data_IF_801262524323
#
_entry.id   IF_801262524323
#
_cell.length_a   1.000
_cell.length_b   1.000
_cell.length_c   1.000
_cell.angle_alpha   90.00
_cell.angle_beta   90.00
_cell.angle_gamma   90.00
#
_symmetry.space_group_name_H-M   'P 1'
#
loop_
_entity.id
_entity.type
_entity.pdbx_description
1 polymer ?
#
# COMPACT_ATOMS: atom_id res chain seq x y z
N UNK A 1 11.06 -10.23 -7.79
CA UNK A 1 10.83 -9.03 -7.09
C UNK A 1 11.97 -7.95 -6.31
N UNK A 2 12.28 -8.19 -5.11
CA UNK A 2 13.30 -7.25 -4.20
C UNK A 2 13.79 -6.18 -5.25
N UNK A 3 14.90 -7.37 -6.03
CA UNK A 3 15.83 -6.60 -6.94
C UNK A 3 15.32 -5.15 -7.73
N UNK A 4 13.69 -5.29 -8.24
CA UNK A 4 12.96 -4.56 -9.10
C UNK A 4 12.50 -3.68 -8.00
N UNK A 5 12.01 -4.08 -6.95
CA UNK A 5 11.41 -2.74 -5.98
C UNK A 5 12.38 -2.04 -5.41
N UNK A 6 13.99 -2.40 -5.31
CA UNK A 6 14.85 -1.38 -4.68
C UNK A 6 15.40 -0.50 -5.98
N UNK A 7 15.05 -0.89 -7.11
CA UNK A 7 15.75 -0.31 -8.03
C UNK A 7 14.35 0.84 -7.95
N UNK A 8 13.22 0.28 -8.55
CA UNK A 8 11.85 1.17 -8.42
C UNK A 8 11.89 2.53 -7.34
N UNK A 9 12.29 2.03 -6.14
CA UNK A 9 12.01 3.09 -4.65
C UNK A 9 13.79 3.64 -4.85
N UNK A 10 14.92 3.57 -5.65
CA UNK A 10 16.02 4.83 -5.79
C UNK A 10 15.50 4.90 -7.32
N UNK A 11 14.96 5.34 -7.77
CA UNK A 11 14.08 5.78 -9.54
C UNK A 11 15.33 5.36 -10.45
N UNK A 12 15.58 3.98 -9.71
CA UNK A 12 16.33 3.49 -11.15
C UNK A 12 15.17 2.45 -12.15
N UNK A 13 15.50 2.98 -13.37
CA UNK A 13 13.76 2.34 -14.21
C UNK A 13 14.27 1.03 -14.72
N UNK A 14 13.77 -0.04 -15.35
CA UNK A 14 13.68 -1.45 -15.59
C UNK A 14 12.90 -1.60 -17.01
N UNK A 15 13.08 -2.10 -17.79
CA UNK A 15 12.39 -2.73 -18.57
C UNK A 15 11.03 -3.33 -18.05
N UNK A 16 9.99 -3.64 -18.76
CA UNK A 16 8.75 -4.63 -18.17
C UNK A 16 9.37 -6.15 -17.76
N UNK A 17 10.42 -6.68 -18.53
CA UNK A 17 10.86 -7.98 -18.52
C UNK A 17 11.94 -8.07 -16.82
N UNK A 18 11.99 -6.73 -16.46
CA UNK A 18 12.71 -6.45 -15.32
C UNK A 18 11.78 -7.00 -13.96
N UNK A 19 10.14 -6.97 -14.03
CA UNK A 19 8.71 -7.23 -13.30
C UNK A 19 8.26 -8.65 -14.02
N UNK A 20 9.10 -9.64 -14.64
CA UNK A 20 8.33 -10.58 -15.13
C UNK A 20 8.61 -12.04 -13.78
N UNK A 21 8.84 -11.89 -12.95
CA UNK A 21 8.54 -12.85 -12.00
C UNK A 21 7.66 -13.21 -11.30
N UNK A 22 7.43 -14.29 -10.65
CA UNK A 22 6.57 -15.02 -10.35
C UNK A 22 5.34 -14.33 -9.50
N UNK A 23 3.67 -14.13 -9.87
CA UNK A 23 3.06 -13.28 -8.91
C UNK A 23 2.80 -13.25 -7.70
N UNK A 24 3.31 -14.86 -7.28
CA UNK A 24 3.20 -14.94 -5.95
C UNK A 24 4.27 -13.99 -4.66
N UNK A 25 5.23 -13.66 -5.32
CA UNK A 25 6.08 -12.91 -4.78
C UNK A 25 5.27 -11.28 -4.42
N UNK A 26 4.25 -11.11 -5.42
CA UNK A 26 3.53 -9.64 -5.23
C UNK A 26 2.44 -9.91 -4.47
N UNK A 27 1.73 -10.99 -4.50
CA UNK A 27 0.61 -11.11 -3.58
C UNK A 27 1.41 -11.37 -2.36
N UNK A 28 2.19 -11.78 -1.76
CA UNK A 28 3.15 -11.96 -0.47
C UNK A 28 3.26 -10.66 -0.26
N UNK A 29 3.89 -10.00 -0.90
CA UNK A 29 4.37 -8.64 -0.87
C UNK A 29 2.64 -7.74 0.14
N UNK A 30 1.96 -7.91 -0.95
CA UNK A 30 0.88 -7.15 -0.44
C UNK A 30 -0.05 -7.60 0.97
N UNK A 31 -0.07 -8.57 0.77
CA UNK A 31 -0.19 -9.68 2.20
C UNK A 31 0.55 -9.05 3.04
N UNK A 32 1.98 -8.85 3.03
CA UNK A 32 2.73 -8.40 3.94
C UNK A 32 2.73 -7.19 4.82
N UNK A 33 2.73 -6.46 3.88
CA UNK A 33 2.42 -4.78 4.63
C UNK A 33 0.92 -4.83 4.78
N UNK A 34 -0.16 -5.41 4.36
CA UNK A 34 -1.13 -5.36 4.86
C UNK A 34 -1.25 -5.96 6.66
N UNK A 35 -0.47 -7.34 6.55
CA UNK A 35 -0.04 -7.67 8.24
C UNK A 35 0.99 -6.82 9.12
N UNK A 36 1.64 -6.34 8.67
CA UNK A 36 2.47 -5.38 9.44
C UNK A 36 1.87 -3.88 10.02
N UNK A 37 0.64 -3.76 8.69
CA UNK A 37 0.40 -2.62 9.17
C UNK A 37 -1.03 -3.31 10.29
N UNK A 38 -1.26 -4.30 10.38
CA UNK A 38 -2.52 -4.33 11.39
C UNK A 38 -1.75 -5.04 12.75
N UNK A 39 -0.32 -5.52 12.65
CA UNK A 39 0.20 -5.30 14.14
C UNK A 39 0.91 -3.91 14.15
N UNK A 40 1.06 -3.51 13.48
CA UNK A 40 1.69 -1.76 14.37
C UNK A 40 0.19 -0.95 14.60
N UNK A 41 -0.60 -1.01 13.91
CA UNK A 41 -1.86 -0.88 14.61
C UNK A 41 -2.68 -1.36 15.91
N UNK A 42 -2.67 -2.62 16.05
CA UNK A 42 -2.98 -3.04 17.34
C UNK A 42 -1.97 -3.04 18.61
N UNK A 43 -0.81 -2.26 17.86
CA UNK A 43 0.47 -2.28 19.09
C UNK A 43 0.24 -0.87 19.75
N UNK A 44 -0.23 0.48 18.31
CA UNK A 44 -0.30 1.52 18.93
C UNK A 44 -1.73 1.81 20.22
N UNK A 45 -3.24 0.61 19.42
CA UNK A 45 -4.21 0.68 19.94
C UNK A 45 -3.72 0.13 21.50
N UNK A 46 -2.92 -1.23 21.50
CA UNK A 46 -2.30 -1.52 23.19
C UNK A 46 -1.85 -0.29 24.29
N UNK A 47 -0.79 0.63 23.44
CA UNK A 47 0.08 1.62 24.39
C UNK A 47 -0.79 2.75 24.50
N UNK A 48 -2.05 3.21 23.66
CA UNK A 48 -2.24 4.43 23.95
C UNK A 48 -3.66 3.85 25.26
N UNK A 49 -4.52 2.37 24.72
CA UNK A 49 -5.23 1.93 26.12
C UNK A 49 -4.35 1.85 27.61
N UNK A 50 -3.18 1.09 27.42
CA UNK A 50 -2.15 1.40 28.89
C UNK A 50 -2.17 2.55 29.42
N UNK A 51 -1.66 3.50 28.25
CA UNK A 51 -1.52 4.88 28.99
C UNK A 51 -2.42 5.82 29.56
N UNK A 52 -3.75 4.87 29.22
CA UNK A 52 -5.35 5.66 29.60
C UNK A 52 -5.56 4.69 31.02
N UNK A 53 -4.36 4.21 31.28
CA UNK A 53 -4.53 3.37 32.56
C UNK A 53 -5.75 2.13 32.52
N UNK A 54 -6.26 1.19 31.60
CA UNK A 54 -7.49 0.29 31.14
C UNK A 54 -6.52 -1.19 31.53
N UNK A 55 -7.70 -1.58 32.31
CA UNK A 55 -7.20 -2.66 33.31
C UNK A 55 -6.57 -3.95 31.81
N UNK A 56 -5.11 -5.09 32.73
CA UNK A 56 -4.69 -5.32 31.87
C UNK A 56 -5.76 -6.88 31.08
N UNK A 57 -6.84 -7.11 31.71
CA UNK A 57 -8.34 -7.67 31.12
C UNK A 57 -8.60 -7.47 30.13
N UNK A 58 -8.96 -6.21 29.90
CA UNK A 58 -9.60 -5.50 29.03
C UNK A 58 -8.41 -4.79 27.33
N UNK A 59 -6.73 -4.99 28.14
CA UNK A 59 -5.65 -5.14 27.18
C UNK A 59 -5.95 -6.21 26.90
N UNK A 60 -6.20 -7.42 27.45
CA UNK A 60 -6.07 -8.69 26.65
C UNK A 60 -7.30 -9.11 25.33
N UNK A 61 -8.25 -8.58 26.08
CA UNK A 61 -9.37 -7.97 24.55
C UNK A 61 -9.13 -7.86 23.94
N UNK A 62 -8.47 -6.48 23.92
CA UNK A 62 -7.66 -5.70 22.70
C UNK A 62 -6.77 -6.13 21.48
N UNK A 63 -6.09 -7.09 22.63
CA UNK A 63 -5.07 -8.33 21.84
C UNK A 63 -5.56 -9.13 21.03
N UNK A 64 -6.83 -9.83 21.45
CA UNK A 64 -7.52 -10.50 20.37
C UNK A 64 -8.40 -10.11 19.11
N UNK A 65 -8.28 -8.83 19.12
CA UNK A 65 -8.76 -8.24 18.18
C UNK A 65 -7.69 -7.86 16.80
N UNK A 66 -6.55 -8.48 17.02
CA UNK A 66 -5.58 -8.61 15.90
C UNK A 66 -6.19 -9.59 14.62
N UNK A 67 -7.00 -10.41 14.69
CA UNK A 67 -7.31 -10.80 13.74
C UNK A 67 -8.44 -10.26 12.68
N UNK A 68 -9.05 -9.31 13.42
CA UNK A 68 -9.65 -8.19 12.81
C UNK A 68 -9.52 -7.02 12.19
N UNK A 69 -8.02 -6.83 12.89
CA UNK A 69 -7.12 -5.70 12.21
C UNK A 69 -6.38 -6.03 10.66
N UNK A 70 -6.36 -7.41 10.99
CA UNK A 70 -5.62 -8.22 9.96
C UNK A 70 -6.63 -8.35 9.12
N UNK A 71 -7.96 -8.58 8.99
CA UNK A 71 -8.79 -8.79 8.04
C UNK A 71 -8.75 -7.12 7.13
N UNK A 72 -9.19 -6.12 8.37
CA UNK A 72 -9.57 -5.27 7.67
C UNK A 72 -8.24 -4.54 7.05
N UNK A 73 -6.89 -4.32 7.01
CA UNK A 73 -5.79 -4.32 6.33
C UNK A 73 -5.50 -5.15 5.20
N UNK A 74 -5.53 -6.21 5.41
CA UNK A 74 -6.01 -7.29 4.54
C UNK A 74 -6.38 -6.51 3.31
N UNK A 75 -7.63 -5.86 3.22
CA UNK A 75 -9.07 -5.69 2.79
C UNK A 75 -8.93 -4.12 1.76
N UNK A 76 -8.11 -3.37 2.89
CA UNK A 76 -7.59 -2.19 2.65
C UNK A 76 -6.22 -2.14 1.73
N UNK A 77 -5.30 -2.86 1.98
CA UNK A 77 -3.75 -2.98 1.11
C UNK A 77 -4.27 -3.35 -0.44
N UNK A 78 -5.52 -4.84 0.06
CA UNK A 78 -5.73 -5.70 -1.48
C UNK A 78 -6.84 -4.73 -2.49
N UNK A 79 -7.86 -4.14 -1.83
CA UNK A 79 -8.30 -3.04 -2.31
C UNK A 79 -7.52 -1.92 -3.42
N UNK A 80 -6.95 -1.25 -1.89
CA UNK A 80 -6.40 -0.11 -2.90
C UNK A 80 -5.29 -0.36 -4.02
N UNK A 81 -4.32 -1.47 -3.37
CA UNK A 81 -3.24 -2.13 -4.95
C UNK A 81 -4.52 -2.28 -5.94
N UNK A 82 -5.10 -2.96 -6.08
CA UNK A 82 -6.23 -3.15 -7.12
C UNK A 82 -7.03 -2.07 -7.61
N UNK A 83 -7.24 -1.19 -7.07
CA UNK A 83 -7.68 0.07 -7.99
C UNK A 83 -6.60 1.06 -8.28
N UNK A 84 -5.56 0.83 -7.56
CA UNK A 84 -4.50 1.31 -8.30
C UNK A 84 -4.10 0.34 -9.66
N UNK A 85 -4.11 -1.11 -10.17
CA UNK A 85 -4.05 -2.05 -10.70
C UNK A 85 -5.13 -1.28 -11.99
N UNK A 86 -6.56 -1.51 -11.65
CA UNK A 86 -7.41 -0.88 -12.33
C UNK A 86 -7.43 0.54 -13.20
N UNK A 87 -7.20 0.87 -12.16
CA UNK A 87 -7.07 2.55 -13.00
C UNK A 87 -5.76 2.76 -13.69
N UNK A 88 -4.49 2.35 -13.63
CA UNK A 88 -3.53 2.01 -14.91
C UNK A 88 -3.67 1.11 -15.80
N UNK A 89 -4.39 -0.11 -15.32
CA UNK A 89 -4.58 -0.80 -16.42
C UNK A 89 -5.64 -0.03 -17.51
N UNK A 90 -6.80 0.63 -17.55
CA UNK A 90 -7.81 1.75 -17.73
C UNK A 90 -6.80 2.55 -18.64
N UNK A 91 -5.84 3.17 -18.08
CA UNK A 91 -5.26 4.49 -18.28
C UNK A 91 -4.13 4.19 -18.93
N UNK A 92 -3.16 3.54 -19.25
CA UNK A 92 -2.45 2.50 -19.86
C UNK A 92 -2.78 2.14 -21.13
N UNK A 93 -4.16 1.69 -21.86
CA UNK A 93 -4.69 1.25 -22.93
C UNK A 93 -5.18 2.81 -23.23
N UNK A 94 -5.48 3.03 -22.57
CA UNK A 94 -5.91 4.75 -24.02
C UNK A 94 -4.35 4.77 -24.90
N UNK A 95 -4.79 5.04 -25.94
CA UNK A 95 -4.16 5.33 -27.36
C UNK A 95 -2.95 3.84 -27.38
N UNK A 96 -3.03 2.93 -27.11
CA UNK A 96 -2.79 2.09 -27.21
C UNK A 96 -1.05 1.99 -26.79
N UNK A 97 -1.23 2.74 -25.30
CA UNK A 97 0.29 3.25 -24.90
C UNK A 97 0.78 1.78 -23.86
N UNK A 98 0.02 0.53 -23.97
CA UNK A 98 0.61 -0.60 -23.15
C UNK A 98 -0.48 -1.41 -24.33
N UNK A 99 -0.07 -3.14 -24.65
CA UNK A 99 -0.45 -3.76 -24.97
C UNK A 99 -0.79 -4.89 -24.32
N UNK A 100 -0.74 -4.80 -22.87
CA UNK A 100 -1.16 -5.86 -22.22
C UNK A 100 0.06 -6.89 -22.03
N UNK A 101 1.26 -6.91 -22.43
CA UNK A 101 2.42 -7.36 -22.41
C UNK A 101 3.60 -7.16 -20.87
N UNK A 102 3.58 -8.01 -20.24
CA UNK A 102 4.24 -8.45 -18.82
C UNK A 102 3.42 -7.86 -17.82
N UNK A 103 3.40 -7.91 -16.45
CA UNK A 103 2.74 -7.86 -15.24
C UNK A 103 2.85 -6.75 -14.76
N UNK A 104 2.29 -6.00 -15.06
CA UNK A 104 1.39 -4.51 -14.43
C UNK A 104 1.41 -4.56 -12.91
N UNK A 105 0.70 -5.84 -12.25
CA UNK A 105 0.58 -5.78 -10.83
C UNK A 105 1.71 -5.96 -10.39
N UNK A 106 2.53 -7.11 -11.14
CA UNK A 106 3.71 -6.85 -10.46
C UNK A 106 4.91 -5.60 -10.73
N UNK A 107 4.95 -4.48 -11.60
CA UNK A 107 5.71 -3.73 -11.51
C UNK A 107 4.95 -2.39 -10.32
N UNK A 108 3.45 -2.27 -10.33
CA UNK A 108 2.99 -1.84 -9.28
C UNK A 108 3.15 -2.44 -7.97
N UNK A 109 3.28 -3.61 -7.61
CA UNK A 109 3.72 -4.48 -6.34
C UNK A 109 4.95 -4.18 -5.84
N UNK A 110 5.53 -4.08 -7.12
CA UNK A 110 7.24 -3.79 -6.73
C UNK A 110 8.01 -2.15 -6.43
N UNK A 111 6.45 -1.17 -6.81
CA UNK A 111 7.19 -0.03 -6.77
C UNK A 111 6.85 0.46 -5.53
N UNK A 112 5.12 -0.38 -4.85
CA UNK A 112 5.05 0.22 -3.45
C UNK A 112 5.49 -0.66 -2.36
N UNK A 113 6.21 -1.81 -2.47
CA UNK A 113 6.86 -2.71 -0.95
C UNK A 113 7.58 -1.58 -0.44
N UNK A 114 8.72 -0.68 -1.28
CA UNK A 114 9.88 -0.70 -0.16
C UNK A 114 9.19 0.92 0.77
N UNK A 115 8.40 1.47 -0.01
CA UNK A 115 7.87 2.68 0.09
C UNK A 115 6.75 1.87 1.76
N UNK A 116 6.33 1.49 1.20
CA UNK A 116 5.09 0.78 2.31
C UNK A 116 5.46 0.40 3.53
N UNK A 117 6.62 -0.69 3.72
CA UNK A 117 7.61 -1.41 4.88
C UNK A 117 8.22 0.16 5.67
N UNK A 118 8.75 1.41 4.79
CA UNK A 118 9.26 2.65 5.24
C UNK A 118 8.70 2.73 5.98
N UNK A 119 6.87 3.28 5.68
CA UNK A 119 5.94 3.46 5.92
C UNK A 119 5.39 3.29 6.92
N UNK A 120 5.11 2.30 7.58
CA UNK A 120 4.97 1.07 8.41
C UNK A 120 5.87 1.69 9.73
N UNK A 121 7.13 1.37 9.32
CA UNK A 121 8.59 1.14 10.19
C UNK A 121 8.53 2.62 10.98
N UNK A 122 8.41 3.92 9.88
CA UNK A 122 8.38 5.23 10.70
C UNK A 122 7.53 5.25 11.50
N UNK A 123 6.05 5.08 11.16
CA UNK A 123 4.85 4.97 12.68
C UNK A 123 4.97 4.03 13.55
N UNK A 124 5.53 3.24 13.17
CA UNK A 124 5.67 2.24 14.41
C UNK A 124 6.79 3.17 15.14
N UNK A 125 7.91 3.64 14.77
CA UNK A 125 8.79 4.67 15.88
C UNK A 125 8.49 5.78 16.03
N UNK A 126 7.22 5.83 15.81
CA UNK A 126 5.99 7.18 16.34
C UNK A 126 6.66 8.68 15.61
N UNK A 127 6.86 8.60 14.01
CA UNK A 127 7.17 9.78 13.39
C UNK A 127 5.70 9.92 13.15
N UNK A 128 6.10 11.60 13.49
CA UNK A 128 4.92 12.57 12.77
C UNK A 128 4.00 12.34 11.33
N UNK A 129 3.10 12.04 11.35
CA UNK A 129 2.15 12.05 9.96
C UNK A 129 2.75 12.25 8.97
N UNK A 130 3.34 13.64 9.05
CA UNK A 130 3.37 14.70 7.89
C UNK A 130 4.66 13.72 7.09
N UNK A 131 5.61 12.98 7.96
CA UNK A 131 6.45 12.08 7.60
C UNK A 131 6.48 11.16 6.54
N UNK A 132 5.31 10.36 6.71
CA UNK A 132 4.60 9.24 5.81
C UNK A 132 3.44 10.23 4.73
N UNK A 133 2.87 11.51 4.77
CA UNK A 133 2.76 12.03 3.72
C UNK A 133 3.44 12.31 2.85
N UNK A 134 4.77 12.27 3.18
CA UNK A 134 5.94 12.80 2.21
C UNK A 134 6.27 11.67 1.32
N UNK A 135 6.56 10.68 2.21
CA UNK A 135 6.56 9.13 1.22
C UNK A 135 5.60 8.41 0.13
N UNK A 136 4.22 8.94 1.04
CA UNK A 136 2.79 8.93 -0.03
C UNK A 136 3.26 9.55 -1.23
N UNK A 137 3.63 10.61 -0.76
CA UNK A 137 3.96 11.36 -2.12
C UNK A 137 5.03 11.44 -3.27
N UNK A 138 5.95 10.76 -2.50
CA UNK A 138 7.05 10.27 -3.26
C UNK A 138 6.52 8.74 -3.79
N UNK A 139 5.65 8.00 -3.33
CA UNK A 139 4.94 7.04 -4.24
C UNK A 139 4.50 7.06 -5.42
N UNK A 140 4.03 8.24 -5.74
CA UNK A 140 3.49 8.88 -7.05
C UNK A 140 4.42 8.76 -7.94
N UNK A 141 5.39 9.20 -7.47
CA UNK A 141 6.93 9.72 -8.54
C UNK A 141 7.19 8.10 -8.69
N UNK A 142 7.55 7.93 -7.95
CA UNK A 142 7.98 6.21 -8.16
C UNK A 142 7.63 5.35 -8.60
N UNK A 143 5.82 4.85 -8.67
CA UNK A 143 5.05 4.39 -9.71
C UNK A 143 5.24 5.35 -11.15
N UNK A 144 5.28 6.31 -11.21
CA UNK A 144 5.38 7.45 -12.57
C UNK A 144 6.27 7.03 -13.06
N UNK A 145 7.68 6.70 -12.46
CA UNK A 145 9.28 6.51 -13.01
C UNK A 145 9.26 4.99 -13.38
N UNK A 146 8.73 3.95 -12.41
CA UNK A 146 9.08 2.77 -12.58
C UNK A 146 8.30 2.53 -14.12
N UNK A 147 6.81 2.84 -14.15
CA UNK A 147 5.95 2.57 -15.61
C UNK A 147 6.39 3.45 -16.99
N UNK A 148 7.04 4.57 -16.82
CA UNK A 148 7.47 4.99 -18.23
C UNK A 148 9.28 4.79 -18.25
N UNK A 149 9.65 3.80 -16.99
CA UNK A 149 10.95 2.90 -17.58
C UNK A 149 10.79 1.69 -18.04
N UNK A 150 9.68 1.11 -17.76
CA UNK A 150 9.04 -0.24 -18.14
C UNK A 150 8.34 -0.31 -19.85
N UNK A 151 7.45 0.98 -19.36
CA UNK A 151 7.42 1.05 -21.26
C UNK A 151 7.32 2.76 -21.73
N UNK A 152 8.82 2.26 -22.95
CA UNK A 152 9.15 3.50 -23.71
C UNK A 152 8.07 4.38 -24.28
N UNK A 153 7.12 3.93 -25.10
CA UNK A 153 6.13 4.40 -25.25
C UNK A 153 5.13 5.32 -24.22
N UNK A 154 5.30 5.44 -22.81
CA UNK A 154 4.70 6.67 -21.85
C UNK A 154 5.34 6.75 -21.70
N UNK A 155 5.34 8.29 -21.74
CA UNK A 155 5.78 9.74 -21.29
C UNK A 155 6.04 9.94 -19.91
N UNK A 156 6.55 9.92 -18.75
CA UNK A 156 6.55 9.94 -17.87
C UNK A 156 5.59 11.14 -17.12
N UNK A 157 5.26 12.36 -17.45
CA UNK A 157 4.16 12.86 -17.31
C UNK A 157 2.93 12.62 -17.91
N UNK A 158 2.45 11.45 -18.30
CA UNK A 158 1.56 10.77 -18.30
C UNK A 158 1.11 9.39 -17.28
N UNK A 159 1.90 9.20 -17.34
CA UNK A 159 2.62 7.82 -15.57
C UNK A 159 2.16 8.80 -14.75
N UNK A 160 2.79 10.14 -14.58
CA UNK A 160 2.40 10.71 -13.14
C UNK A 160 1.01 10.99 -13.03
N UNK A 161 0.30 11.76 -14.44
CA UNK A 161 -1.21 11.65 -14.26
C UNK A 161 -1.83 10.53 -13.83
N UNK A 162 -1.58 8.92 -14.61
CA UNK A 162 -1.95 7.85 -13.88
C UNK A 162 -2.23 7.71 -12.76
N UNK A 163 -0.48 7.94 -12.05
CA UNK A 163 -0.50 7.22 -10.75
C UNK A 163 -1.27 8.16 -9.70
N UNK A 164 -1.54 9.59 -10.14
CA UNK A 164 -2.20 10.74 -9.00
C UNK A 164 -3.90 10.65 -9.89
N UNK A 165 -4.24 9.78 -10.50
CA UNK A 165 -5.74 8.98 -10.52
C UNK A 165 -5.97 8.02 -10.04
N UNK A 166 -4.87 7.09 -9.99
CA UNK A 166 -4.91 5.80 -9.11
C UNK A 166 -5.14 5.74 -7.93
N UNK A 167 -4.61 7.31 -7.39
CA UNK A 167 -4.01 7.25 -5.70
C UNK A 167 -5.56 7.66 -4.51
N UNK A 168 -6.30 8.55 -5.78
CA UNK A 168 -8.06 8.81 -5.15
C UNK A 168 -8.38 7.91 -4.97
N UNK A 169 -8.74 6.73 -5.53
CA UNK A 169 -9.48 6.20 -5.27
C UNK A 169 -8.84 4.72 -4.80
N UNK A 170 -8.11 4.63 -4.59
CA UNK A 170 -6.93 3.82 -3.76
C UNK A 170 -7.23 4.41 -2.21
N UNK A 171 -7.01 5.72 -1.61
CA UNK A 171 -7.20 6.07 -1.09
C UNK A 171 -8.84 6.11 -0.12
N UNK A 172 -9.60 6.15 -1.07
CA UNK A 172 -11.33 6.37 -0.85
C UNK A 172 -10.99 4.60 -0.31
N UNK A 173 -10.57 3.49 -0.62
CA UNK A 173 -11.04 2.13 0.15
C UNK A 173 -10.05 2.36 1.12
N UNK A 174 -8.97 3.03 1.13
CA UNK A 174 -8.14 2.83 2.75
C UNK A 174 -8.85 3.69 3.55
N UNK A 175 -9.76 4.74 3.43
CA UNK A 175 -10.59 5.47 4.13
C UNK A 175 -11.66 4.89 4.41
N UNK A 176 -12.34 3.89 3.70
CA UNK A 176 -13.59 2.92 4.22
C UNK A 176 -13.23 2.05 4.83
N UNK A 177 -11.63 1.20 4.71
CA UNK A 177 -11.75 0.23 5.51
C UNK A 177 -10.98 0.58 6.81
N UNK A 178 -10.44 1.49 7.36
CA UNK A 178 -11.06 2.20 8.41
C UNK A 178 -11.75 2.78 9.25
N UNK A 179 -12.71 3.10 8.52
CA UNK A 179 -14.02 3.40 8.79
C UNK A 179 -15.15 2.08 9.25
N UNK A 180 -14.94 1.12 8.54
CA UNK A 180 -15.77 0.15 9.40
C UNK A 180 -14.42 -0.95 10.25
N UNK A 181 -13.49 -0.53 10.37
CA UNK A 181 -12.71 -1.06 11.60
C UNK A 181 -12.80 -0.25 12.59
N UNK A 182 -13.07 1.36 12.69
CA UNK A 182 -14.08 2.12 13.53
C UNK A 182 -14.91 1.91 14.66
N UNK A 183 -16.33 1.49 13.36
CA UNK A 183 -17.60 1.62 13.72
C UNK A 183 -17.90 0.52 14.16
N UNK A 184 -17.18 -0.73 13.93
CA UNK A 184 -17.33 -2.04 14.47
C UNK A 184 -16.59 -1.98 16.08
N UNK A 185 -15.44 -1.73 15.49
CA UNK A 185 -14.94 -1.30 17.35
C UNK A 185 -15.75 -0.84 18.57
N UNK A 186 -16.53 0.45 18.05
CA UNK A 186 -17.71 0.86 18.75
C UNK A 186 -18.30 -0.17 19.46
N UNK A 187 -19.18 -0.64 18.62
CA UNK A 187 -20.36 -1.80 18.52
C UNK A 187 -19.88 -3.04 19.30
N UNK A 188 -18.49 -3.25 19.73
CA UNK A 188 -17.93 -4.05 20.38
C UNK A 188 -17.88 -3.71 22.04
N UNK A 189 -17.96 -2.15 22.19
CA UNK A 189 -17.39 -1.79 23.70
C UNK A 189 -18.74 -1.25 24.00
N UNK A 190 -19.95 -1.19 23.61
CA UNK A 190 -21.83 -1.57 24.11
C UNK A 190 -22.38 -2.10 23.94
#
# INVERSE_FOLDING_TARGET
MLRAAWRAFVLKPLPMQGYDYSPVYSVLAVSLTAFLSAVNETQAGLEAAAQRGVPAAALAEHASLLPYFTATELAASWGATLMIWLVMYGWLRVGGRWNGEGSLFNLIAASSIVIEVIAIALTALGLPAKVVLVLLLYSVWVLANAVAGALPQVARKYALVGALLSLLPAMVVAVLAMGVAGSMMQNMAG
#
